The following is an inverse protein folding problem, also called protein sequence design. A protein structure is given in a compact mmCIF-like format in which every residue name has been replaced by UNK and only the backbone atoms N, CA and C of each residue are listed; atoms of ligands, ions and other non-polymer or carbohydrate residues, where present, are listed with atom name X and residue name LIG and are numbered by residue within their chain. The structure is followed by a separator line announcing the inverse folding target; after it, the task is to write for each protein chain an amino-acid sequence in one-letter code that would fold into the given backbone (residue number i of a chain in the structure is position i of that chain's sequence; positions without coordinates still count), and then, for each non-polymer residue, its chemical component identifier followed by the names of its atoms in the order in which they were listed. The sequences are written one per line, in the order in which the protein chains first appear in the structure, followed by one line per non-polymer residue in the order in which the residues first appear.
data_IF_771479557380
#
_entry.id   IF_771479557380
#
_cell.length_a   1.000
_cell.length_b   1.000
_cell.length_c   1.000
_cell.angle_alpha   90.00
_cell.angle_beta   90.00
_cell.angle_gamma   90.00
#
_symmetry.space_group_name_H-M   'P 1'
#
loop_
_entity.id
_entity.type
_entity.pdbx_description
1 polymer ?
2 water ?
#
# COMPACT_ATOMS: atom_id res chain seq x y z
N UNK A 6 12.38 -20.23 17.96
CA UNK A 6 11.31 -20.16 16.93
C UNK A 6 10.44 -18.91 17.08
N UNK A 7 9.90 -18.45 15.95
CA UNK A 7 9.08 -17.25 15.88
C UNK A 7 7.63 -17.45 16.36
N UNK A 8 7.10 -16.44 17.05
CA UNK A 8 5.72 -16.50 17.56
C UNK A 8 4.83 -15.60 16.70
N UNK A 9 3.53 -15.87 16.73
CA UNK A 9 2.56 -15.04 16.00
C UNK A 9 1.94 -14.14 17.08
N UNK A 10 2.35 -12.87 17.10
CA UNK A 10 1.88 -11.92 18.08
C UNK A 10 0.93 -10.83 17.57
N UNK A 11 -0.29 -10.82 18.10
CA UNK A 11 -1.25 -9.81 17.72
C UNK A 11 -0.84 -8.48 18.33
N UNK A 12 -0.96 -7.40 17.55
CA UNK A 12 -0.60 -6.07 18.02
C UNK A 12 -1.81 -5.13 18.00
N UNK A 13 -2.07 -4.50 19.13
CA UNK A 13 -3.21 -3.58 19.25
C UNK A 13 -2.74 -2.16 19.51
N UNK A 14 -3.23 -1.21 18.73
CA UNK A 14 -2.90 0.18 18.96
C UNK A 14 -4.24 0.77 19.42
N UNK A 15 -4.29 1.32 20.64
CA UNK A 15 -5.54 1.86 21.17
C UNK A 15 -5.54 3.34 21.34
N UNK A 16 -6.47 4.00 20.67
CA UNK A 16 -6.60 5.46 20.74
C UNK A 16 -5.23 6.10 20.80
N UNK A 17 -4.35 5.67 19.90
CA UNK A 17 -2.99 6.19 19.83
C UNK A 17 -2.97 7.57 19.19
N UNK A 18 -2.39 8.52 19.90
CA UNK A 18 -2.27 9.87 19.40
C UNK A 18 -0.85 10.36 19.67
N UNK A 19 -0.34 11.19 18.78
CA UNK A 19 0.98 11.74 18.94
C UNK A 19 0.99 13.17 18.42
N UNK A 20 1.14 14.16 19.31
CA UNK A 20 1.20 15.54 18.83
C UNK A 20 2.51 16.22 19.20
N UNK A 21 3.22 16.68 18.18
CA UNK A 21 4.49 17.38 18.40
C UNK A 21 4.14 18.85 18.61
N UNK A 22 3.84 19.20 19.85
CA UNK A 22 3.49 20.57 20.16
C UNK A 22 2.07 20.89 19.73
N UNK A 23 1.93 21.49 18.56
CA UNK A 23 0.62 21.88 18.02
C UNK A 23 0.17 20.95 16.89
N UNK A 24 1.13 20.29 16.25
CA UNK A 24 0.84 19.39 15.14
C UNK A 24 0.49 17.97 15.58
N UNK A 25 -0.74 17.55 15.33
CA UNK A 25 -1.17 16.21 15.65
C UNK A 25 -0.69 15.31 14.50
N UNK A 26 0.39 14.57 14.74
CA UNK A 26 0.97 13.69 13.72
C UNK A 26 0.16 12.41 13.56
N UNK A 27 -0.39 11.92 14.65
CA UNK A 27 -1.21 10.70 14.64
C UNK A 27 -2.43 10.96 15.49
N UNK A 28 -3.62 10.93 14.88
CA UNK A 28 -4.85 11.25 15.59
C UNK A 28 -5.75 10.09 15.94
N UNK A 29 -5.72 9.68 17.21
CA UNK A 29 -6.56 8.59 17.72
C UNK A 29 -6.63 7.35 16.82
N UNK A 30 -5.46 6.79 16.53
CA UNK A 30 -5.38 5.61 15.71
C UNK A 30 -5.85 4.38 16.49
N UNK A 31 -6.74 3.62 15.87
CA UNK A 31 -7.24 2.39 16.46
C UNK A 31 -7.00 1.29 15.44
N UNK A 32 -6.17 0.33 15.82
CA UNK A 32 -5.79 -0.73 14.91
C UNK A 32 -5.49 -2.05 15.60
N UNK A 33 -6.04 -3.13 15.06
CA UNK A 33 -5.76 -4.46 15.58
C UNK A 33 -5.04 -5.22 14.49
N UNK A 34 -3.72 -5.34 14.63
CA UNK A 34 -2.86 -6.04 13.68
C UNK A 34 -2.83 -7.53 14.03
N UNK A 35 -3.39 -8.36 13.16
CA UNK A 35 -3.47 -9.80 13.43
C UNK A 35 -2.14 -10.53 13.54
N UNK A 36 -2.11 -11.50 14.46
CA UNK A 36 -0.90 -12.27 14.68
C UNK A 36 -0.47 -12.93 13.38
N UNK A 37 0.79 -12.71 13.00
CA UNK A 37 1.31 -13.29 11.79
C UNK A 37 0.94 -12.62 10.48
N UNK A 38 0.23 -11.50 10.49
CA UNK A 38 -0.08 -10.89 9.19
C UNK A 38 0.99 -9.89 8.78
N UNK A 39 0.96 -9.52 7.50
CA UNK A 39 1.87 -8.55 6.96
C UNK A 39 1.02 -7.32 6.75
N UNK A 40 1.12 -6.34 7.65
CA UNK A 40 0.32 -5.14 7.49
C UNK A 40 1.16 -4.01 6.94
N UNK A 41 0.71 -3.41 5.83
CA UNK A 41 1.41 -2.27 5.26
C UNK A 41 0.71 -0.99 5.66
N UNK A 42 1.49 -0.01 6.13
CA UNK A 42 0.93 1.30 6.46
C UNK A 42 1.31 2.12 5.22
N UNK A 43 0.29 2.48 4.44
CA UNK A 43 0.46 3.20 3.19
C UNK A 43 -0.07 4.62 3.25
N UNK A 44 0.74 5.57 2.78
CA UNK A 44 0.32 6.96 2.79
C UNK A 44 1.42 7.90 2.38
N UNK A 45 1.09 9.16 2.04
CA UNK A 45 2.11 10.13 1.63
C UNK A 45 3.01 10.56 2.78
N UNK A 46 4.06 11.29 2.45
CA UNK A 46 5.00 11.79 3.45
C UNK A 46 4.26 12.62 4.50
N UNK A 47 4.58 12.39 5.75
CA UNK A 47 3.94 13.14 6.82
C UNK A 47 2.52 12.75 7.13
N UNK A 48 2.09 11.57 6.69
CA UNK A 48 0.72 11.14 6.98
C UNK A 48 0.62 10.50 8.35
N UNK A 49 1.77 10.26 8.98
CA UNK A 49 1.79 9.66 10.31
C UNK A 49 2.23 8.20 10.39
N UNK A 50 2.40 7.57 9.23
CA UNK A 50 2.81 6.16 9.19
C UNK A 50 4.17 5.91 9.83
N UNK A 51 5.11 6.80 9.60
CA UNK A 51 6.42 6.62 10.19
C UNK A 51 6.38 6.86 11.70
N UNK A 52 5.64 7.88 12.12
CA UNK A 52 5.53 8.19 13.55
C UNK A 52 4.93 6.98 14.26
N UNK A 53 3.90 6.39 13.64
CA UNK A 53 3.25 5.19 14.20
C UNK A 53 4.27 4.05 14.34
N UNK A 54 5.04 3.79 13.28
CA UNK A 54 6.04 2.71 13.36
C UNK A 54 7.01 2.96 14.52
N UNK A 55 7.46 4.21 14.66
CA UNK A 55 8.39 4.59 15.73
C UNK A 55 7.78 4.41 17.12
N UNK A 56 6.49 4.67 17.27
CA UNK A 56 5.84 4.46 18.56
C UNK A 56 5.77 2.95 18.81
N UNK A 57 5.47 2.18 17.77
CA UNK A 57 5.41 0.72 17.93
C UNK A 57 6.79 0.21 18.37
N UNK A 58 7.85 0.77 17.78
CA UNK A 58 9.21 0.38 18.12
C UNK A 58 9.63 0.87 19.51
N UNK A 59 9.00 1.94 19.98
CA UNK A 59 9.34 2.46 21.28
C UNK A 59 10.39 3.55 21.21
N UNK A 60 10.72 3.97 19.98
CA UNK A 60 11.69 5.04 19.78
C UNK A 60 10.97 6.36 20.10
N UNK A 61 9.64 6.28 20.12
CA UNK A 61 8.82 7.44 20.41
C UNK A 61 7.69 6.99 21.32
N UNK A 62 7.27 7.86 22.24
CA UNK A 62 6.18 7.54 23.14
C UNK A 62 4.93 8.25 22.65
N UNK A 63 3.74 7.68 22.89
CA UNK A 63 2.49 8.28 22.46
C UNK A 63 2.14 9.42 23.42
N UNK A 64 1.26 10.31 22.98
CA UNK A 64 0.81 11.44 23.77
C UNK A 64 -0.43 10.95 24.50
N UNK A 65 -1.05 9.93 23.92
CA UNK A 65 -2.23 9.33 24.48
C UNK A 65 -2.36 7.95 23.85
N UNK A 66 -3.04 7.05 24.54
CA UNK A 66 -3.23 5.72 23.99
C UNK A 66 -2.32 4.64 24.54
N UNK A 67 -2.55 3.44 24.06
CA UNK A 67 -1.83 2.27 24.52
C UNK A 67 -1.44 1.36 23.35
N UNK A 68 -0.35 0.62 23.52
CA UNK A 68 0.12 -0.32 22.51
C UNK A 68 0.30 -1.68 23.18
N UNK A 69 -0.42 -2.69 22.70
CA UNK A 69 -0.28 -4.03 23.26
C UNK A 69 0.39 -4.98 22.27
N UNK A 70 1.14 -5.94 22.80
CA UNK A 70 1.77 -7.03 22.03
C UNK A 70 1.20 -8.19 22.82
N UNK A 71 0.33 -8.98 22.20
CA UNK A 71 -0.30 -10.05 22.95
C UNK A 71 -1.09 -9.35 24.05
N UNK A 72 -1.00 -9.85 25.28
CA UNK A 72 -1.72 -9.23 26.39
C UNK A 72 -0.86 -8.21 27.12
N UNK A 73 0.40 -8.10 26.72
CA UNK A 73 1.30 -7.17 27.39
C UNK A 73 1.24 -5.73 26.89
N UNK A 74 1.05 -4.80 27.83
CA UNK A 74 1.02 -3.38 27.49
C UNK A 74 2.51 -3.07 27.39
N UNK A 75 2.97 -2.68 26.21
CA UNK A 75 4.40 -2.40 26.03
C UNK A 75 4.66 -0.92 25.80
N UNK A 76 3.60 -0.13 25.92
CA UNK A 76 3.66 1.31 25.70
C UNK A 76 4.88 2.01 26.31
N UNK A 77 5.20 1.66 27.55
CA UNK A 77 6.31 2.31 28.23
C UNK A 77 7.55 1.46 28.48
N UNK A 78 7.72 0.42 27.66
CA UNK A 78 8.87 -0.46 27.79
C UNK A 78 9.94 -0.01 26.78
N UNK A 79 11.22 -0.12 27.16
CA UNK A 79 12.34 0.26 26.27
C UNK A 79 12.25 -0.58 24.98
N UNK A 80 12.71 -0.03 23.84
CA UNK A 80 12.60 -0.87 22.64
C UNK A 80 13.20 -2.27 22.78
N UNK A 81 14.27 -2.40 23.56
CA UNK A 81 14.90 -3.70 23.74
C UNK A 81 14.02 -4.74 24.43
N UNK A 82 13.12 -4.31 25.31
CA UNK A 82 12.27 -5.29 26.00
C UNK A 82 10.99 -5.66 25.27
N UNK A 83 10.80 -5.09 24.09
CA UNK A 83 9.62 -5.36 23.28
C UNK A 83 9.81 -6.52 22.28
N UNK A 84 11.04 -7.00 22.11
CA UNK A 84 11.31 -8.09 21.17
C UNK A 84 10.94 -7.73 19.75
N UNK A 85 11.53 -6.66 19.24
CA UNK A 85 11.26 -6.19 17.89
C UNK A 85 12.57 -6.05 17.15
N UNK A 86 12.49 -5.96 15.83
CA UNK A 86 13.64 -5.74 14.99
C UNK A 86 13.15 -4.78 13.91
N UNK A 87 13.97 -3.79 13.63
CA UNK A 87 13.62 -2.77 12.66
C UNK A 87 14.52 -2.84 11.44
N UNK A 88 13.92 -2.72 10.27
CA UNK A 88 14.70 -2.71 9.03
C UNK A 88 14.43 -1.35 8.43
N UNK A 89 15.47 -0.66 7.97
CA UNK A 89 15.25 0.65 7.35
C UNK A 89 16.29 0.99 6.31
N UNK A 90 16.05 2.08 5.58
CA UNK A 90 16.92 2.61 4.52
C UNK A 90 16.54 2.10 3.14
N UNK A 97 33.01 -3.58 8.27
CA UNK A 97 34.13 -4.44 7.93
C UNK A 97 33.92 -5.88 8.41
N UNK A 98 32.74 -6.16 8.95
CA UNK A 98 32.43 -7.50 9.43
C UNK A 98 32.06 -8.42 8.29
N UNK A 99 32.17 -9.73 8.52
CA UNK A 99 31.82 -10.71 7.50
C UNK A 99 30.30 -10.88 7.56
N UNK A 100 29.70 -11.43 6.52
CA UNK A 100 28.25 -11.64 6.54
C UNK A 100 27.89 -12.35 7.84
N UNK A 101 28.65 -13.39 8.17
CA UNK A 101 28.39 -14.13 9.39
C UNK A 101 28.47 -13.22 10.62
N UNK A 102 29.46 -12.33 10.62
CA UNK A 102 29.64 -11.40 11.73
C UNK A 102 28.56 -10.32 11.73
N UNK A 103 28.20 -9.86 10.54
CA UNK A 103 27.16 -8.85 10.41
C UNK A 103 25.89 -9.43 11.05
N UNK A 104 25.47 -10.60 10.60
CA UNK A 104 24.26 -11.23 11.14
C UNK A 104 24.41 -11.60 12.61
N UNK A 105 25.65 -11.85 13.02
CA UNK A 105 25.92 -12.24 14.40
C UNK A 105 25.92 -11.06 15.37
N UNK A 106 26.37 -9.90 14.90
CA UNK A 106 26.46 -8.69 15.72
C UNK A 106 25.32 -8.53 16.72
N UNK A 107 24.06 -8.51 16.26
CA UNK A 107 22.92 -8.36 17.16
C UNK A 107 22.80 -9.41 18.26
N UNK A 108 23.79 -10.29 18.39
CA UNK A 108 23.73 -11.33 19.43
C UNK A 108 24.98 -11.31 20.32
N UNK A 111 24.54 -8.68 22.81
CA UNK A 111 23.28 -8.91 23.51
C UNK A 111 23.36 -10.16 24.40
N UNK A 112 24.56 -10.47 24.90
CA UNK A 112 24.75 -11.63 25.77
C UNK A 112 24.19 -12.89 25.13
N UNK A 113 24.98 -13.50 24.26
CA UNK A 113 24.56 -14.73 23.58
C UNK A 113 25.68 -15.78 23.51
N UNK A 114 25.32 -17.06 23.69
CA UNK A 114 26.30 -18.15 23.64
C UNK A 114 26.81 -18.32 22.21
N UNK A 115 28.11 -18.54 22.05
CA UNK A 115 28.70 -18.70 20.72
C UNK A 115 28.07 -19.83 19.90
N UNK A 116 27.59 -20.86 20.59
CA UNK A 116 26.98 -22.03 19.95
C UNK A 116 25.52 -21.79 19.59
N UNK A 117 24.89 -20.83 20.25
CA UNK A 117 23.51 -20.49 19.99
C UNK A 117 23.57 -19.53 18.80
N UNK A 118 24.56 -18.65 18.85
CA UNK A 118 24.79 -17.67 17.80
C UNK A 118 25.01 -18.33 16.47
N UNK A 119 25.74 -19.44 16.47
CA UNK A 119 26.01 -20.14 15.23
C UNK A 119 24.80 -20.83 14.66
N UNK A 120 23.95 -21.39 15.53
CA UNK A 120 22.74 -22.06 15.07
C UNK A 120 21.77 -21.08 14.39
N UNK A 121 21.57 -19.92 15.02
CA UNK A 121 20.67 -18.89 14.51
C UNK A 121 21.18 -18.28 13.19
N UNK A 122 22.48 -17.93 13.15
CA UNK A 122 23.07 -17.36 11.94
C UNK A 122 22.85 -18.32 10.76
N UNK A 123 23.12 -19.61 10.97
CA UNK A 123 22.93 -20.62 9.93
C UNK A 123 21.46 -20.65 9.50
N UNK A 124 20.56 -20.64 10.47
CA UNK A 124 19.12 -20.66 10.21
C UNK A 124 18.69 -19.43 9.38
N UNK A 125 19.09 -18.24 9.82
CA UNK A 125 18.73 -17.02 9.12
C UNK A 125 19.36 -16.98 7.73
N UNK A 126 20.63 -17.37 7.65
CA UNK A 126 21.35 -17.36 6.40
C UNK A 126 20.68 -18.30 5.39
N UNK A 127 20.22 -19.46 5.86
CA UNK A 127 19.57 -20.40 4.98
C UNK A 127 18.23 -19.80 4.50
N UNK A 128 17.51 -19.16 5.41
CA UNK A 128 16.22 -18.55 5.09
C UNK A 128 16.35 -17.46 4.03
N UNK A 129 17.45 -16.73 4.04
CA UNK A 129 17.66 -15.69 3.05
C UNK A 129 18.47 -16.20 1.84
N UNK A 130 18.81 -17.49 1.85
CA UNK A 130 19.58 -18.09 0.76
C UNK A 130 20.92 -17.39 0.57
N UNK A 131 21.58 -17.07 1.68
CA UNK A 131 22.88 -16.42 1.61
C UNK A 131 23.93 -17.23 2.35
N UNK A 132 23.66 -18.51 2.61
CA UNK A 132 24.61 -19.36 3.35
C UNK A 132 26.01 -19.39 2.72
N UNK A 133 26.07 -19.22 1.40
CA UNK A 133 27.34 -19.27 0.68
C UNK A 133 28.11 -17.96 0.70
N UNK A 134 27.60 -16.95 1.38
CA UNK A 134 28.28 -15.65 1.45
C UNK A 134 28.69 -15.39 2.88
N UNK A 135 28.48 -16.37 3.75
CA UNK A 135 28.79 -16.19 5.15
C UNK A 135 30.22 -15.74 5.46
N UNK A 136 31.21 -16.25 4.74
CA UNK A 136 32.59 -15.85 5.01
C UNK A 136 33.06 -14.72 4.10
N UNK A 137 32.13 -14.15 3.33
CA UNK A 137 32.47 -13.04 2.43
C UNK A 137 32.23 -11.69 3.10
N UNK A 138 32.87 -10.67 2.55
CA UNK A 138 32.75 -9.31 3.09
C UNK A 138 31.78 -8.46 2.28
N UNK A 139 31.23 -7.40 2.91
CA UNK A 139 30.28 -6.49 2.27
C UNK A 139 30.72 -6.03 0.88
N UNK A 140 31.81 -5.26 0.83
CA UNK A 140 32.35 -4.74 -0.42
C UNK A 140 32.57 -5.88 -1.43
N UNK A 141 32.81 -7.08 -0.92
CA UNK A 141 33.03 -8.23 -1.76
C UNK A 141 31.73 -8.91 -2.12
N UNK A 142 30.70 -8.64 -1.32
CA UNK A 142 29.39 -9.24 -1.54
C UNK A 142 28.87 -8.95 -2.94
N UNK A 143 29.26 -9.82 -3.87
CA UNK A 143 28.87 -9.70 -5.26
C UNK A 143 27.98 -10.90 -5.64
N UNK A 144 28.29 -12.06 -5.07
CA UNK A 144 27.51 -13.26 -5.35
C UNK A 144 26.11 -13.29 -4.74
N UNK A 145 25.75 -12.23 -4.03
CA UNK A 145 24.44 -12.18 -3.41
C UNK A 145 23.89 -10.77 -3.35
N UNK A 146 23.26 -10.44 -2.23
CA UNK A 146 22.69 -9.12 -2.04
C UNK A 146 22.92 -8.66 -0.61
N UNK A 147 23.42 -7.44 -0.46
CA UNK A 147 23.67 -6.87 0.85
C UNK A 147 22.28 -6.63 1.45
N UNK A 148 21.27 -6.59 0.58
CA UNK A 148 19.91 -6.39 1.02
C UNK A 148 19.47 -7.59 1.85
N UNK A 149 19.68 -8.77 1.28
CA UNK A 149 19.32 -10.02 1.95
C UNK A 149 20.02 -10.17 3.30
N UNK A 150 21.26 -9.67 3.39
CA UNK A 150 22.02 -9.75 4.64
C UNK A 150 21.35 -8.93 5.72
N UNK A 151 20.88 -7.75 5.35
CA UNK A 151 20.21 -6.86 6.29
C UNK A 151 18.96 -7.52 6.86
N UNK A 152 18.22 -8.24 6.02
CA UNK A 152 17.01 -8.92 6.49
C UNK A 152 17.34 -10.07 7.41
N UNK A 153 18.36 -10.85 7.07
CA UNK A 153 18.76 -11.98 7.91
C UNK A 153 19.13 -11.46 9.30
N UNK A 154 19.79 -10.31 9.35
CA UNK A 154 20.18 -9.73 10.62
C UNK A 154 18.95 -9.31 11.41
N UNK A 155 17.95 -8.76 10.72
CA UNK A 155 16.72 -8.35 11.41
C UNK A 155 15.99 -9.55 11.97
N UNK A 156 15.94 -10.66 11.22
CA UNK A 156 15.22 -11.81 11.75
C UNK A 156 16.02 -12.74 12.65
N UNK A 157 17.35 -12.57 12.68
CA UNK A 157 18.18 -13.45 13.50
C UNK A 157 17.83 -13.46 15.00
N UNK A 158 17.26 -12.35 15.50
CA UNK A 158 16.89 -12.27 16.91
C UNK A 158 15.52 -12.90 17.19
N UNK A 159 14.84 -13.32 16.14
CA UNK A 159 13.52 -13.93 16.30
C UNK A 159 12.58 -12.96 17.01
N UNK A 160 12.35 -11.79 16.41
CA UNK A 160 11.48 -10.78 16.99
C UNK A 160 10.03 -11.24 17.03
N UNK A 161 9.26 -10.70 17.97
CA UNK A 161 7.84 -11.03 18.05
C UNK A 161 7.12 -10.13 17.05
N UNK A 162 7.76 -9.03 16.69
CA UNK A 162 7.19 -8.09 15.74
C UNK A 162 8.32 -7.54 14.87
N UNK A 163 8.12 -7.63 13.56
CA UNK A 163 9.09 -7.17 12.58
C UNK A 163 8.60 -5.83 12.06
N UNK A 164 9.47 -4.84 12.09
CA UNK A 164 9.11 -3.50 11.66
C UNK A 164 10.01 -3.03 10.54
N UNK A 165 9.41 -2.54 9.46
CA UNK A 165 10.22 -2.08 8.33
C UNK A 165 9.74 -0.74 7.83
N UNK A 166 10.69 0.19 7.67
CA UNK A 166 10.39 1.53 7.19
C UNK A 166 11.03 1.75 5.82
N UNK A 167 10.21 1.74 4.77
CA UNK A 167 10.66 1.97 3.40
C UNK A 167 12.07 1.39 3.21
N UNK A 168 12.24 0.09 3.46
CA UNK A 168 13.52 -0.62 3.35
C UNK A 168 14.09 -0.71 1.95
N UNK A 169 13.24 -0.49 0.95
CA UNK A 169 13.66 -0.64 -0.43
C UNK A 169 13.71 0.63 -1.28
N UNK A 170 13.58 1.79 -0.66
CA UNK A 170 13.57 3.06 -1.38
C UNK A 170 14.71 3.34 -2.37
N UNK A 171 15.90 2.84 -2.08
CA UNK A 171 17.05 3.08 -2.97
C UNK A 171 17.55 1.84 -3.71
N UNK A 172 16.68 1.22 -4.51
CA UNK A 172 17.02 0.02 -5.28
C UNK A 172 16.46 0.14 -6.71
N UNK A 173 17.19 -0.39 -7.70
CA UNK A 173 16.71 -0.32 -9.08
C UNK A 173 15.39 -1.08 -9.19
N UNK A 174 14.49 -0.54 -10.00
CA UNK A 174 13.16 -1.12 -10.18
C UNK A 174 13.15 -2.64 -10.23
N UNK A 175 14.03 -3.23 -11.03
CA UNK A 175 14.08 -4.68 -11.15
C UNK A 175 14.46 -5.40 -9.85
N UNK A 176 15.45 -4.86 -9.14
CA UNK A 176 15.86 -5.46 -7.89
C UNK A 176 14.81 -5.22 -6.82
N UNK A 177 14.11 -4.09 -6.90
CA UNK A 177 13.10 -3.80 -5.91
C UNK A 177 12.00 -4.87 -5.94
N UNK A 178 11.51 -5.21 -7.14
CA UNK A 178 10.47 -6.22 -7.26
C UNK A 178 10.95 -7.55 -6.69
N UNK A 179 12.19 -7.92 -7.01
CA UNK A 179 12.76 -9.16 -6.50
C UNK A 179 12.79 -9.16 -4.97
N UNK A 180 13.13 -8.01 -4.37
CA UNK A 180 13.16 -7.89 -2.91
C UNK A 180 11.75 -7.97 -2.29
N UNK A 181 10.76 -7.31 -2.91
CA UNK A 181 9.38 -7.37 -2.40
C UNK A 181 8.97 -8.82 -2.27
N UNK A 182 9.13 -9.58 -3.35
CA UNK A 182 8.80 -10.99 -3.35
C UNK A 182 9.59 -11.75 -2.30
N UNK A 183 10.89 -11.51 -2.25
CA UNK A 183 11.76 -12.17 -1.27
C UNK A 183 11.25 -11.92 0.16
N UNK A 184 11.07 -10.65 0.52
CA UNK A 184 10.59 -10.31 1.85
C UNK A 184 9.21 -10.92 2.19
N UNK A 185 8.26 -10.80 1.26
CA UNK A 185 6.92 -11.33 1.45
C UNK A 185 6.91 -12.85 1.66
N UNK A 186 7.61 -13.59 0.80
CA UNK A 186 7.67 -15.04 0.96
C UNK A 186 8.31 -15.45 2.29
N UNK A 187 9.37 -14.74 2.67
CA UNK A 187 10.03 -15.01 3.93
C UNK A 187 9.06 -14.82 5.10
N UNK A 188 8.32 -13.72 5.10
CA UNK A 188 7.36 -13.43 6.15
C UNK A 188 6.26 -14.48 6.21
N UNK A 189 5.83 -15.00 5.06
CA UNK A 189 4.79 -16.04 5.03
C UNK A 189 5.33 -17.35 5.55
N UNK A 190 6.63 -17.53 5.43
CA UNK A 190 7.23 -18.76 5.93
C UNK A 190 7.35 -18.60 7.46
N UNK A 191 7.77 -17.43 7.91
CA UNK A 191 7.95 -17.20 9.34
C UNK A 191 6.68 -16.91 10.11
N UNK A 192 5.72 -16.29 9.42
CA UNK A 192 4.47 -15.90 10.02
C UNK A 192 4.73 -14.93 11.17
N UNK A 193 5.81 -14.15 11.06
CA UNK A 193 6.09 -13.15 12.11
C UNK A 193 5.26 -11.91 11.77
N UNK A 194 4.53 -11.38 12.76
CA UNK A 194 3.70 -10.18 12.56
C UNK A 194 4.61 -9.07 12.05
N UNK A 195 4.25 -8.49 10.91
CA UNK A 195 5.10 -7.48 10.28
C UNK A 195 4.30 -6.23 9.96
N UNK A 196 4.85 -5.08 10.37
CA UNK A 196 4.23 -3.78 10.13
C UNK A 196 5.24 -3.09 9.20
N UNK A 197 4.77 -2.82 8.00
CA UNK A 197 5.60 -2.28 6.92
C UNK A 197 5.15 -0.91 6.44
N UNK A 198 6.04 0.06 6.52
CA UNK A 198 5.74 1.42 6.10
C UNK A 198 6.26 1.78 4.71
N UNK A 199 5.37 2.27 3.84
CA UNK A 199 5.76 2.70 2.50
C UNK A 199 4.79 3.72 1.94
N UNK A 200 5.27 4.57 1.04
CA UNK A 200 4.42 5.57 0.41
C UNK A 200 4.17 5.10 -1.03
N UNK A 201 4.71 3.94 -1.36
CA UNK A 201 4.61 3.33 -2.70
C UNK A 201 3.41 2.36 -2.81
N UNK A 202 2.33 2.82 -3.42
CA UNK A 202 1.13 2.00 -3.56
C UNK A 202 1.35 0.64 -4.25
N UNK A 203 2.14 0.58 -5.31
CA UNK A 203 2.39 -0.72 -5.95
C UNK A 203 3.06 -1.70 -4.99
N UNK A 204 4.01 -1.20 -4.19
CA UNK A 204 4.71 -2.04 -3.22
C UNK A 204 3.73 -2.49 -2.15
N UNK A 205 2.88 -1.58 -1.70
CA UNK A 205 1.88 -1.90 -0.69
C UNK A 205 0.97 -3.04 -1.20
N UNK A 206 0.43 -2.90 -2.40
CA UNK A 206 -0.45 -3.91 -2.97
C UNK A 206 0.25 -5.25 -3.15
N UNK A 207 1.54 -5.21 -3.38
CA UNK A 207 2.35 -6.41 -3.58
C UNK A 207 2.65 -7.15 -2.28
N UNK A 208 2.87 -6.40 -1.21
CA UNK A 208 3.27 -7.05 0.02
C UNK A 208 2.27 -7.26 1.17
N UNK A 209 1.32 -6.35 1.33
CA UNK A 209 0.41 -6.49 2.46
C UNK A 209 -0.74 -7.47 2.36
N UNK A 210 -0.99 -8.20 3.45
CA UNK A 210 -2.12 -9.11 3.50
C UNK A 210 -3.26 -8.12 3.64
N UNK A 211 -2.91 -7.01 4.30
CA UNK A 211 -3.85 -5.94 4.49
C UNK A 211 -3.07 -4.65 4.36
N UNK A 212 -3.77 -3.58 4.01
CA UNK A 212 -3.17 -2.28 3.84
C UNK A 212 -3.98 -1.29 4.66
N UNK A 213 -3.29 -0.42 5.37
CA UNK A 213 -3.93 0.61 6.15
C UNK A 213 -3.53 1.95 5.53
N UNK A 214 -4.45 2.59 4.83
CA UNK A 214 -4.18 3.86 4.18
C UNK A 214 -4.32 5.00 5.19
N UNK A 215 -3.31 5.86 5.24
CA UNK A 215 -3.31 6.99 6.17
C UNK A 215 -3.11 8.31 5.45
N UNK A 216 -3.68 9.37 6.02
CA UNK A 216 -3.59 10.72 5.49
C UNK A 216 -3.84 11.68 6.66
N UNK A 217 -2.94 12.65 6.83
CA UNK A 217 -3.04 13.64 7.90
C UNK A 217 -3.30 13.03 9.28
N UNK A 218 -2.50 12.03 9.64
CA UNK A 218 -2.61 11.37 10.92
C UNK A 218 -3.81 10.47 11.18
N UNK A 219 -4.69 10.31 10.20
CA UNK A 219 -5.86 9.45 10.42
C UNK A 219 -5.86 8.18 9.58
N UNK A 220 -6.46 7.14 10.14
CA UNK A 220 -6.60 5.88 9.43
C UNK A 220 -7.84 6.03 8.56
N UNK A 221 -7.64 6.14 7.26
CA UNK A 221 -8.77 6.27 6.36
C UNK A 221 -9.45 4.93 6.07
N UNK A 222 -8.65 3.89 5.89
CA UNK A 222 -9.22 2.58 5.59
C UNK A 222 -8.20 1.46 5.76
N UNK A 223 -8.68 0.31 6.23
CA UNK A 223 -7.81 -0.85 6.33
C UNK A 223 -8.55 -2.03 5.68
N UNK A 224 -7.83 -2.80 4.89
CA UNK A 224 -8.41 -3.96 4.24
C UNK A 224 -7.39 -4.65 3.34
N UNK A 225 -7.81 -5.77 2.74
CA UNK A 225 -6.94 -6.51 1.83
C UNK A 225 -6.76 -5.68 0.55
N UNK A 226 -5.69 -5.94 -0.21
CA UNK A 226 -5.42 -5.21 -1.47
C UNK A 226 -6.66 -5.17 -2.38
N UNK A 227 -7.40 -6.28 -2.41
CA UNK A 227 -8.61 -6.37 -3.22
C UNK A 227 -9.68 -5.42 -2.68
N UNK A 228 -9.83 -5.41 -1.36
CA UNK A 228 -10.83 -4.54 -0.74
C UNK A 228 -10.54 -3.05 -0.93
N UNK A 229 -9.29 -2.62 -0.72
CA UNK A 229 -9.00 -1.20 -0.88
C UNK A 229 -8.98 -0.78 -2.35
N UNK A 230 -8.70 -1.73 -3.24
CA UNK A 230 -8.66 -1.40 -4.66
C UNK A 230 -10.07 -1.38 -5.28
N UNK A 231 -10.82 -2.48 -5.13
CA UNK A 231 -12.17 -2.56 -5.69
C UNK A 231 -13.19 -1.73 -4.92
N UNK A 232 -12.96 -1.54 -3.62
CA UNK A 232 -13.91 -0.78 -2.84
C UNK A 232 -13.33 0.30 -1.93
N UNK A 233 -12.68 1.31 -2.52
CA UNK A 233 -12.11 2.38 -1.70
C UNK A 233 -13.28 3.08 -0.99
N UNK A 234 -13.18 3.32 0.32
CA UNK A 234 -14.29 3.97 1.00
C UNK A 234 -14.28 5.49 0.88
N UNK A 235 -13.41 6.03 0.03
CA UNK A 235 -13.34 7.49 -0.14
C UNK A 235 -12.52 7.89 -1.37
N UNK A 236 -12.61 9.17 -1.74
CA UNK A 236 -11.87 9.66 -2.89
C UNK A 236 -10.36 9.50 -2.66
N UNK A 237 -9.88 9.90 -1.48
CA UNK A 237 -8.46 9.79 -1.19
C UNK A 237 -7.89 8.38 -1.41
N UNK A 238 -8.57 7.37 -0.85
CA UNK A 238 -8.12 5.98 -1.01
C UNK A 238 -8.29 5.55 -2.48
N UNK A 239 -9.40 5.94 -3.09
CA UNK A 239 -9.66 5.58 -4.47
C UNK A 239 -8.56 6.06 -5.40
N UNK A 240 -8.00 7.23 -5.13
CA UNK A 240 -6.97 7.80 -5.99
C UNK A 240 -5.53 7.60 -5.54
N UNK A 241 -5.31 6.96 -4.40
CA UNK A 241 -3.95 6.75 -3.93
C UNK A 241 -3.40 5.39 -4.37
N UNK A 242 -4.29 4.51 -4.79
CA UNK A 242 -3.89 3.18 -5.23
C UNK A 242 -4.35 2.94 -6.65
N UNK A 243 -3.43 2.54 -7.51
CA UNK A 243 -3.77 2.29 -8.89
C UNK A 243 -3.40 3.49 -9.73
N UNK A 244 -2.42 3.32 -10.60
CA UNK A 244 -1.93 4.39 -11.48
C UNK A 244 -1.83 3.90 -12.92
N UNK A 245 -2.32 4.68 -13.90
CA UNK A 245 -2.96 6.01 -13.78
C UNK A 245 -4.11 5.96 -12.78
N UNK A 246 -4.34 7.07 -12.11
CA UNK A 246 -5.40 7.21 -11.12
C UNK A 246 -6.83 7.09 -11.60
N UNK A 247 -7.74 6.79 -10.68
CA UNK A 247 -9.15 6.69 -11.00
C UNK A 247 -9.66 8.04 -11.48
N UNK A 248 -10.46 8.07 -12.54
CA UNK A 248 -11.01 9.31 -13.04
C UNK A 248 -12.10 9.80 -12.08
N UNK A 249 -11.98 11.04 -11.62
CA UNK A 249 -12.97 11.62 -10.70
C UNK A 249 -13.68 12.78 -11.41
N UNK A 250 -14.97 12.59 -11.70
CA UNK A 250 -15.74 13.61 -12.38
C UNK A 250 -16.94 14.10 -11.57
N UNK A 251 -17.08 15.42 -11.49
CA UNK A 251 -18.17 16.04 -10.78
C UNK A 251 -19.46 15.93 -11.59
N UNK A 252 -20.50 15.34 -11.01
CA UNK A 252 -21.76 15.20 -11.73
C UNK A 252 -23.03 15.42 -10.88
N UNK A 253 -24.17 15.52 -11.54
CA UNK A 253 -25.46 15.72 -10.87
C UNK A 253 -26.33 14.49 -11.09
N UNK A 254 -27.05 14.09 -10.05
CA UNK A 254 -27.93 12.92 -10.12
C UNK A 254 -29.34 13.26 -10.59
N UNK A 255 -29.88 12.46 -11.51
CA UNK A 255 -31.23 12.71 -12.01
C UNK A 255 -32.20 11.55 -11.87
N UNK A 256 -33.36 11.67 -12.53
CA UNK A 256 -34.41 10.65 -12.51
C UNK A 256 -33.80 9.25 -12.41
N UNK A 257 -32.81 9.01 -13.25
CA UNK A 257 -32.13 7.73 -13.28
C UNK A 257 -30.95 7.85 -14.22
N UNK A 258 -30.04 8.76 -13.90
CA UNK A 258 -28.87 9.01 -14.73
C UNK A 258 -27.96 10.03 -14.07
N UNK A 259 -26.76 10.15 -14.60
CA UNK A 259 -25.77 11.10 -14.10
C UNK A 259 -25.47 11.98 -15.29
N UNK A 260 -25.17 13.25 -15.03
CA UNK A 260 -24.84 14.15 -16.10
C UNK A 260 -23.74 15.10 -15.62
N UNK A 261 -22.72 15.25 -16.44
CA UNK A 261 -21.61 16.12 -16.10
C UNK A 261 -21.45 17.22 -17.12
N UNK A 262 -20.30 17.88 -17.11
CA UNK A 262 -20.04 18.97 -18.04
C UNK A 262 -19.91 18.48 -19.49
N UNK A 263 -21.04 18.20 -20.12
CA UNK A 263 -21.02 17.76 -21.51
C UNK A 263 -21.28 16.29 -21.79
N UNK A 264 -22.02 15.61 -20.93
CA UNK A 264 -22.32 14.19 -21.13
C UNK A 264 -23.28 13.67 -20.07
N UNK A 265 -23.86 12.51 -20.32
CA UNK A 265 -24.77 11.88 -19.37
C UNK A 265 -24.51 10.39 -19.37
N UNK A 266 -24.80 9.73 -18.26
CA UNK A 266 -24.60 8.31 -18.14
C UNK A 266 -25.87 7.64 -17.62
N UNK A 267 -26.42 6.73 -18.40
CA UNK A 267 -27.65 6.05 -18.02
C UNK A 267 -27.36 5.08 -16.86
N UNK A 268 -27.93 5.37 -15.71
CA UNK A 268 -27.73 4.52 -14.54
C UNK A 268 -28.82 3.46 -14.36
N UNK A 269 -28.44 2.18 -14.36
CA UNK A 269 -29.41 1.10 -14.19
C UNK A 269 -30.12 1.20 -12.83
N UNK A 270 -31.13 0.36 -12.64
CA UNK A 270 -31.90 0.35 -11.40
C UNK A 270 -31.18 -0.44 -10.32
N UNK A 273 -28.15 0.25 -9.84
CA UNK A 273 -27.43 1.04 -8.85
C UNK A 273 -28.37 2.04 -8.18
N UNK A 274 -28.34 3.27 -8.68
CA UNK A 274 -29.16 4.36 -8.15
C UNK A 274 -29.39 4.32 -6.64
N UNK A 275 -28.30 4.15 -5.89
CA UNK A 275 -28.37 4.15 -4.43
C UNK A 275 -28.14 5.62 -4.11
N UNK A 276 -28.42 6.46 -5.10
CA UNK A 276 -28.23 7.90 -4.99
C UNK A 276 -29.53 8.67 -4.76
N UNK A 277 -30.59 7.96 -4.36
CA UNK A 277 -31.87 8.62 -4.12
C UNK A 277 -31.74 9.86 -3.23
N UNK A 278 -30.93 9.78 -2.19
CA UNK A 278 -30.74 10.93 -1.30
C UNK A 278 -29.84 11.96 -1.96
N UNK A 279 -29.65 11.81 -3.27
CA UNK A 279 -28.79 12.72 -4.01
C UNK A 279 -29.39 13.24 -5.30
N UNK A 280 -30.57 12.73 -5.67
CA UNK A 280 -31.21 13.21 -6.89
C UNK A 280 -31.27 14.73 -6.76
N UNK A 281 -30.76 15.43 -7.78
CA UNK A 281 -30.77 16.89 -7.76
C UNK A 281 -29.56 17.51 -7.06
N UNK A 282 -28.66 16.68 -6.56
CA UNK A 282 -27.47 17.17 -5.87
C UNK A 282 -26.21 16.71 -6.60
N UNK A 283 -25.09 17.40 -6.34
CA UNK A 283 -23.83 17.04 -6.98
C UNK A 283 -23.00 16.02 -6.19
N UNK A 284 -22.45 15.05 -6.90
CA UNK A 284 -21.63 14.00 -6.30
C UNK A 284 -20.39 13.79 -7.17
N UNK A 285 -19.41 13.05 -6.67
CA UNK A 285 -18.21 12.80 -7.44
C UNK A 285 -18.29 11.40 -8.05
N UNK A 286 -18.23 11.36 -9.39
CA UNK A 286 -18.29 10.13 -10.17
C UNK A 286 -16.85 9.63 -10.38
N UNK A 287 -16.66 8.32 -10.27
CA UNK A 287 -15.33 7.77 -10.46
C UNK A 287 -15.31 6.46 -11.22
N UNK A 288 -14.38 6.34 -12.16
CA UNK A 288 -14.23 5.11 -12.93
C UNK A 288 -12.76 5.04 -13.29
N UNK A 289 -12.13 3.88 -13.05
CA UNK A 289 -10.69 3.72 -13.33
C UNK A 289 -10.39 3.54 -14.81
N UNK A 290 -9.26 4.10 -15.29
CA UNK A 290 -8.78 4.02 -16.68
C UNK A 290 -8.86 2.57 -17.20
N UNK A 291 -8.46 1.64 -16.35
CA UNK A 291 -8.46 0.21 -16.71
C UNK A 291 -9.85 -0.42 -16.67
N UNK A 292 -10.87 0.35 -16.28
CA UNK A 292 -12.22 -0.20 -16.24
C UNK A 292 -13.06 0.36 -17.37
N UNK A 293 -12.38 0.89 -18.36
CA UNK A 293 -13.00 1.45 -19.55
C UNK A 293 -12.27 0.83 -20.73
N UNK A 294 -12.84 0.99 -21.91
CA UNK A 294 -12.21 0.47 -23.12
C UNK A 294 -12.69 1.32 -24.28
N UNK A 295 -12.28 0.96 -25.50
CA UNK A 295 -12.68 1.71 -26.68
C UNK A 295 -13.37 0.75 -27.66
N UNK A 296 -14.42 1.21 -28.34
CA UNK A 296 -15.11 0.36 -29.30
C UNK A 296 -14.17 -0.21 -30.34
N UNK A 297 -14.39 -1.47 -30.70
CA UNK A 297 -13.58 -2.13 -31.70
C UNK A 297 -12.17 -2.41 -31.21
N UNK A 298 -12.07 -3.20 -30.16
CA UNK A 298 -10.77 -3.52 -29.58
C UNK A 298 -10.83 -4.80 -28.75
N UNK A 303 -15.82 -9.99 -21.27
CA UNK A 303 -16.52 -8.80 -21.72
C UNK A 303 -17.24 -8.12 -20.56
N UNK A 304 -17.78 -6.93 -20.82
CA UNK A 304 -18.51 -6.18 -19.80
C UNK A 304 -20.01 -6.46 -19.86
N UNK A 305 -20.57 -6.92 -18.74
CA UNK A 305 -22.00 -7.23 -18.69
C UNK A 305 -22.87 -6.00 -18.95
N UNK A 306 -22.69 -4.96 -18.15
CA UNK A 306 -23.47 -3.72 -18.29
C UNK A 306 -22.52 -2.57 -18.63
N UNK A 307 -22.87 -1.78 -19.63
CA UNK A 307 -22.00 -0.68 -20.05
C UNK A 307 -22.65 0.64 -20.38
N UNK A 308 -21.80 1.66 -20.53
CA UNK A 308 -22.23 3.00 -20.89
C UNK A 308 -21.25 3.47 -21.98
N UNK A 309 -21.79 4.16 -22.98
CA UNK A 309 -21.01 4.68 -24.10
C UNK A 309 -20.94 6.21 -24.05
N UNK A 310 -19.88 6.77 -24.63
CA UNK A 310 -19.70 8.23 -24.70
C UNK A 310 -18.66 8.49 -25.77
N UNK A 311 -19.06 9.11 -26.87
CA UNK A 311 -18.13 9.41 -27.94
C UNK A 311 -17.28 10.62 -27.59
N UNK A 312 -15.98 10.52 -27.85
CA UNK A 312 -15.10 11.62 -27.54
C UNK A 312 -13.88 11.63 -28.42
N UNK A 313 -13.11 12.71 -28.36
CA UNK A 313 -11.89 12.80 -29.16
C UNK A 313 -10.67 12.58 -28.30
N UNK A 314 -9.70 11.87 -28.88
CA UNK A 314 -8.46 11.58 -28.20
C UNK A 314 -7.62 12.85 -28.18
N UNK A 315 -7.27 13.31 -26.98
CA UNK A 315 -6.46 14.50 -26.83
C UNK A 315 -4.95 14.19 -26.80
N UNK A 316 -4.60 13.01 -26.30
CA UNK A 316 -3.19 12.62 -26.23
C UNK A 316 -3.05 11.13 -25.98
N UNK A 317 -1.94 10.58 -26.42
CA UNK A 317 -1.69 9.16 -26.27
C UNK A 317 -0.31 8.84 -25.69
N UNK A 318 -0.30 7.99 -24.67
CA UNK A 318 0.91 7.51 -24.06
C UNK A 318 1.02 6.08 -24.63
N UNK A 319 1.73 5.90 -25.73
CA UNK A 319 1.90 4.57 -26.33
C UNK A 319 3.15 3.97 -25.70
N UNK A 320 2.99 3.28 -24.59
CA UNK A 320 4.13 2.75 -23.85
C UNK A 320 4.55 1.34 -24.23
N UNK A 321 3.97 0.81 -25.31
CA UNK A 321 4.31 -0.52 -25.78
C UNK A 321 3.63 -1.60 -24.94
N UNK A 322 3.91 -1.62 -23.64
CA UNK A 322 3.30 -2.59 -22.74
C UNK A 322 1.82 -2.26 -22.47
N UNK A 323 1.49 -0.97 -22.54
CA UNK A 323 0.12 -0.45 -22.34
C UNK A 323 0.00 0.81 -23.18
N UNK A 324 -1.23 1.21 -23.49
CA UNK A 324 -1.46 2.41 -24.27
C UNK A 324 -2.47 3.25 -23.51
N UNK A 325 -2.05 4.39 -22.97
CA UNK A 325 -2.97 5.23 -22.22
C UNK A 325 -3.52 6.40 -23.03
N UNK A 326 -4.83 6.41 -23.21
CA UNK A 326 -5.48 7.46 -23.98
C UNK A 326 -6.10 8.53 -23.08
N UNK A 327 -5.86 9.79 -23.42
CA UNK A 327 -6.44 10.91 -22.68
C UNK A 327 -7.57 11.34 -23.62
N UNK A 328 -8.80 10.97 -23.25
CA UNK A 328 -9.96 11.28 -24.06
C UNK A 328 -10.81 12.36 -23.44
N UNK A 329 -11.25 13.31 -24.28
CA UNK A 329 -12.09 14.39 -23.81
C UNK A 329 -13.54 13.95 -23.73
N UNK A 330 -14.08 13.91 -22.52
CA UNK A 330 -15.47 13.54 -22.27
C UNK A 330 -16.20 14.86 -22.17
N UNK A 331 -16.87 15.28 -23.23
CA UNK A 331 -17.54 16.56 -23.19
C UNK A 331 -16.47 17.58 -22.86
N UNK A 332 -16.69 18.37 -21.81
CA UNK A 332 -15.71 19.37 -21.40
C UNK A 332 -14.63 18.76 -20.51
N UNK A 333 -14.82 17.50 -20.14
CA UNK A 333 -13.88 16.81 -19.26
C UNK A 333 -12.78 16.02 -19.97
N UNK A 334 -11.76 15.65 -19.20
CA UNK A 334 -10.63 14.88 -19.72
C UNK A 334 -10.39 13.67 -18.82
N UNK A 335 -10.49 12.46 -19.39
CA UNK A 335 -10.27 11.25 -18.61
C UNK A 335 -9.23 10.38 -19.30
N UNK A 336 -8.67 9.44 -18.54
CA UNK A 336 -7.66 8.52 -19.09
C UNK A 336 -8.25 7.13 -19.24
N UNK A 337 -7.93 6.50 -20.35
CA UNK A 337 -8.38 5.14 -20.64
C UNK A 337 -7.14 4.27 -20.85
N UNK A 338 -7.04 3.18 -20.11
CA UNK A 338 -5.88 2.32 -20.22
C UNK A 338 -6.15 1.07 -21.04
N UNK A 339 -5.44 0.93 -22.16
CA UNK A 339 -5.60 -0.23 -23.03
C UNK A 339 -4.34 -1.09 -23.00
N UNK A 340 -4.51 -2.42 -22.93
CA UNK A 340 -3.35 -3.33 -22.91
C UNK A 340 -2.64 -3.30 -24.26
N UNK A 341 -1.33 -3.54 -24.26
CA UNK A 341 -0.60 -3.55 -25.51
C UNK A 341 -0.31 -2.20 -26.13
N UNK A 342 0.22 -2.22 -27.34
CA UNK A 342 0.60 -1.01 -28.08
C UNK A 342 -0.49 -0.68 -29.09
N UNK A 343 -1.11 0.49 -28.94
CA UNK A 343 -2.18 0.96 -29.83
C UNK A 343 -2.04 2.48 -29.93
N UNK A 344 -0.95 2.96 -30.58
CA UNK A 344 -0.63 4.37 -30.78
C UNK A 344 -1.61 5.22 -31.59
N UNK A 345 -2.91 4.96 -31.45
CA UNK A 345 -3.91 5.73 -32.18
C UNK A 345 -3.53 7.20 -32.09
N UNK A 346 -3.84 7.96 -33.13
CA UNK A 346 -3.47 9.37 -33.17
C UNK A 346 -4.46 10.37 -32.60
N UNK A 347 -3.94 11.47 -32.03
CA UNK A 347 -4.74 12.54 -31.43
C UNK A 347 -5.69 13.12 -32.47
N UNK A 348 -6.83 13.61 -32.00
CA UNK A 348 -7.82 14.20 -32.89
C UNK A 348 -8.87 13.19 -33.30
N UNK A 349 -8.50 11.91 -33.37
CA UNK A 349 -9.46 10.91 -33.77
C UNK A 349 -10.52 10.78 -32.68
N UNK A 350 -11.74 10.41 -33.10
CA UNK A 350 -12.85 10.25 -32.19
C UNK A 350 -12.95 8.77 -31.82
N UNK A 351 -13.37 8.48 -30.58
CA UNK A 351 -13.50 7.10 -30.12
C UNK A 351 -14.75 6.90 -29.28
N UNK A 352 -15.30 5.70 -29.29
CA UNK A 352 -16.47 5.39 -28.49
C UNK A 352 -15.92 4.78 -27.22
N UNK A 353 -15.92 5.55 -26.15
CA UNK A 353 -15.41 5.06 -24.88
C UNK A 353 -16.49 4.23 -24.19
N UNK A 354 -16.13 3.01 -23.80
CA UNK A 354 -17.06 2.12 -23.12
C UNK A 354 -16.70 1.96 -21.65
N UNK A 355 -17.59 2.39 -20.76
CA UNK A 355 -17.40 2.28 -19.32
C UNK A 355 -18.07 1.03 -18.73
N UNK A 356 -17.37 0.37 -17.82
CA UNK A 356 -17.92 -0.81 -17.16
C UNK A 356 -18.72 -0.31 -15.96
N UNK A 357 -20.04 -0.28 -16.11
CA UNK A 357 -20.96 0.18 -15.08
C UNK A 357 -20.82 -0.53 -13.73
N UNK A 358 -20.35 -1.76 -13.74
CA UNK A 358 -20.20 -2.50 -12.51
C UNK A 358 -18.93 -2.11 -11.74
N UNK A 359 -18.07 -1.33 -12.38
CA UNK A 359 -16.83 -0.88 -11.75
C UNK A 359 -16.88 0.62 -11.41
N UNK A 360 -18.08 1.20 -11.43
CA UNK A 360 -18.24 2.62 -11.15
C UNK A 360 -18.32 2.94 -9.67
N UNK A 361 -17.92 4.16 -9.31
CA UNK A 361 -17.97 4.64 -7.94
C UNK A 361 -18.62 6.01 -7.90
N UNK A 362 -19.18 6.38 -6.75
CA UNK A 362 -19.82 7.66 -6.54
C UNK A 362 -19.48 8.10 -5.12
N UNK A 363 -18.90 9.28 -4.97
CA UNK A 363 -18.52 9.77 -3.65
C UNK A 363 -19.24 11.08 -3.31
N UNK A 364 -19.68 11.22 -2.07
CA UNK A 364 -20.33 12.44 -1.63
C UNK A 364 -19.33 13.55 -1.91
N UNK A 365 -19.77 14.64 -2.51
CA UNK A 365 -18.85 15.73 -2.84
C UNK A 365 -18.27 16.48 -1.64
N UNK A 366 -19.00 16.49 -0.52
CA UNK A 366 -18.50 17.21 0.64
C UNK A 366 -17.58 16.38 1.53
N UNK A 367 -18.04 15.20 1.93
CA UNK A 367 -17.25 14.33 2.79
C UNK A 367 -16.25 13.47 1.98
N UNK A 368 -16.55 13.28 0.69
CA UNK A 368 -15.72 12.49 -0.21
C UNK A 368 -15.77 11.01 0.13
N UNK A 369 -16.79 10.62 0.88
CA UNK A 369 -16.97 9.23 1.27
C UNK A 369 -17.80 8.51 0.23
N UNK A 370 -17.46 7.25 0.01
CA UNK A 370 -18.14 6.45 -0.98
C UNK A 370 -19.64 6.27 -0.71
N UNK A 371 -20.40 6.33 -1.80
CA UNK A 371 -21.84 6.14 -1.79
C UNK A 371 -21.98 4.95 -2.74
N UNK A 372 -21.16 5.01 -3.79
CA UNK A 372 -21.06 4.00 -4.86
C UNK A 372 -22.37 3.65 -5.52
#
# INVERSE_FOLDING_TARGET
GNNIEVIKMVEVKLENLTKRFGNFTAVNKLNLTIKDGEFLVLLGPSGCGKTTTLRMIAGLEEPTEGRIYFGDRDVTYLPPKDRNISMVFQSYAVWPHMTVYENIAFPLKIKKFPKDEIDKRVRWAAELLQIEELLNRYPAQLSGGQRQRVAVARAIVVEPDVLLMDEPLSNLDAKLRVAMRAEIKKLQQKLKVTTIYVTHDQVEAMTMGDRIAVMNRGQLLQIGSPTEVYLRPNSVFVATFIGAPEMNILEVSVGDGYLEGRGFRIELPQDLMDLLKDYVGKTVLFGIRPEHMTVEGVSELAHMKRTARLIGKVDFVEALGTDTILHVKFGDELVKVKLPGHIPIEPGREVKVIMDLDMIHVFDKDTEKAIV
#
